data_IF_654759317998
#
_entry.id   IF_654759317998
#
_cell.length_a   1.000
_cell.length_b   1.000
_cell.length_c   1.000
_cell.angle_alpha   90.00
_cell.angle_beta   90.00
_cell.angle_gamma   90.00
#
_symmetry.space_group_name_H-M   'P 1'
#
loop_
_entity.id
_entity.type
_entity.pdbx_description
1 polymer ?
#
# COMPACT_ATOMS: atom_id res chain seq x y z
N UNK A 1 -12.21 37.12 5.16
CA UNK A 1 -12.01 36.11 5.21
C UNK A 1 -10.89 35.10 4.09
N UNK A 2 -10.67 35.60 2.60
CA UNK A 2 -9.72 35.14 1.79
C UNK A 2 -8.48 35.08 1.65
N UNK A 3 -7.89 36.19 3.00
CA UNK A 3 -6.33 35.94 3.01
C UNK A 3 -5.60 34.96 3.87
N UNK A 4 -6.58 34.11 4.97
CA UNK A 4 -6.21 33.00 5.71
C UNK A 4 -6.71 31.70 5.14
N UNK A 5 -7.44 31.59 4.31
CA UNK A 5 -8.20 30.21 3.77
C UNK A 5 -6.86 29.44 3.22
N UNK A 6 -6.07 30.69 1.92
CA UNK A 6 -4.79 29.52 1.61
C UNK A 6 -3.85 29.02 2.48
N UNK A 7 -3.36 29.65 3.59
CA UNK A 7 -2.50 28.99 4.51
C UNK A 7 -3.40 27.88 5.31
N UNK A 8 -4.59 28.22 5.75
CA UNK A 8 -5.53 26.17 6.07
C UNK A 8 -5.20 25.77 5.07
N UNK A 9 -5.24 25.51 3.88
CA UNK A 9 -5.62 24.32 2.98
C UNK A 9 -4.59 24.30 2.53
N UNK A 10 -3.08 25.22 2.50
CA UNK A 10 -1.91 25.03 2.94
C UNK A 10 -1.48 23.45 3.84
N UNK A 11 -1.58 24.27 4.93
CA UNK A 11 -1.69 23.46 6.13
C UNK A 11 -2.11 21.83 5.94
N UNK A 12 -3.65 22.13 5.91
CA UNK A 12 -4.42 20.35 5.93
C UNK A 12 -3.56 19.71 4.35
N UNK A 13 -3.26 20.10 3.29
CA UNK A 13 -2.95 19.52 2.75
C UNK A 13 -1.58 19.08 2.81
N UNK A 14 -0.44 19.73 3.39
CA UNK A 14 0.68 19.21 4.02
C UNK A 14 0.77 18.19 5.49
N UNK A 15 0.07 18.47 5.84
CA UNK A 15 -0.79 17.27 6.88
C UNK A 15 -0.98 15.97 6.34
N UNK A 16 -1.88 15.74 5.30
CA UNK A 16 -2.44 14.46 4.76
C UNK A 16 -1.35 14.12 3.54
N UNK A 17 -0.20 14.99 3.02
CA UNK A 17 0.82 14.67 2.13
C UNK A 17 2.02 13.74 3.71
N UNK A 18 1.93 13.92 5.06
CA UNK A 18 2.71 13.31 5.75
C UNK A 18 1.99 11.77 6.11
N UNK A 19 0.31 11.96 6.08
CA UNK A 19 0.10 10.41 6.50
C UNK A 19 0.29 9.59 6.04
N UNK A 20 0.01 9.69 4.79
CA UNK A 20 -0.22 8.81 3.63
C UNK A 20 1.27 7.66 3.26
N UNK A 21 2.10 8.06 4.33
CA UNK A 21 3.49 7.48 4.29
C UNK A 21 2.80 5.78 4.81
N UNK A 22 3.36 4.81 4.35
CA UNK A 22 2.96 3.37 4.40
C UNK A 22 2.01 2.63 5.12
N UNK A 23 0.67 3.04 4.45
CA UNK A 23 -0.43 2.03 4.73
C UNK A 23 -0.23 0.81 4.17
N UNK A 24 -0.02 -0.20 4.90
CA UNK A 24 -0.54 -1.43 4.05
C UNK A 24 -1.55 -1.59 3.01
N UNK A 25 -0.68 -2.33 2.26
CA UNK A 25 -1.62 -2.27 0.40
C UNK A 25 -2.13 -3.56 -0.13
N UNK A 26 -3.25 -3.80 -0.77
CA UNK A 26 -3.71 -5.35 -0.38
C UNK A 26 -4.23 -4.96 -1.95
N UNK A 27 -4.63 -6.46 -2.80
CA UNK A 27 -5.22 -5.80 -3.78
C UNK A 27 -5.44 -7.51 -4.67
N UNK A 28 -5.55 -7.78 -5.96
CA UNK A 28 -5.74 -8.45 -6.94
C UNK A 28 -4.71 -8.03 -7.91
N UNK A 29 -3.72 -8.76 -8.23
CA UNK A 29 -3.18 -8.75 -9.52
C UNK A 29 -2.37 -10.48 -10.34
N UNK A 30 -1.50 -9.92 -11.38
CA UNK A 30 -1.34 -11.29 -11.78
C UNK A 30 0.41 -11.53 -11.90
N UNK A 31 0.42 -12.68 -10.97
CA UNK A 31 1.70 -12.81 -10.71
C UNK A 31 2.40 -13.76 -12.01
N UNK A 32 3.46 -13.52 -12.21
CA UNK A 32 4.23 -13.78 -13.52
C UNK A 32 5.65 -14.01 -13.15
N UNK A 33 6.57 -15.11 -12.79
CA UNK A 33 7.90 -15.47 -12.12
C UNK A 33 7.69 -14.25 -10.56
N UNK A 34 8.88 -13.34 -10.37
CA UNK A 34 9.26 -12.94 -9.33
C UNK A 34 8.49 -11.88 -8.93
N UNK A 35 7.20 -11.49 -9.73
CA UNK A 35 6.67 -9.83 -9.67
C UNK A 35 5.34 -10.34 -9.87
N UNK A 36 4.03 -9.31 -8.94
CA UNK A 36 2.89 -9.17 -9.23
C UNK A 36 2.75 -7.82 -10.02
N UNK A 37 2.11 -7.82 -11.26
CA UNK A 37 1.65 -6.67 -11.85
C UNK A 37 -0.11 -6.28 -11.52
N UNK A 38 -0.26 -5.22 -11.23
CA UNK A 38 -1.10 -4.67 -10.38
C UNK A 38 -2.19 -4.09 -11.22
N UNK A 39 -1.84 -3.08 -11.85
CA UNK A 39 -2.62 -2.41 -12.99
C UNK A 39 -3.58 -3.60 -14.12
N UNK A 40 -4.60 -3.49 -13.66
CA UNK A 40 -5.82 -4.24 -14.98
C UNK A 40 -5.74 -3.22 -15.77
N UNK A 41 -5.68 -3.80 -17.38
CA UNK A 41 -6.50 -3.50 -18.11
C UNK A 41 -7.43 -3.34 -18.94
N UNK A 42 -7.74 -5.03 -18.83
CA UNK A 42 -9.45 -5.76 -19.44
C UNK A 42 -9.20 -6.91 -19.65
N UNK A 43 -9.85 -7.48 -20.03
CA UNK A 43 -10.05 -9.12 -20.70
C UNK A 43 -9.42 -8.94 -22.49
N UNK A 44 -8.87 -9.89 -22.95
CA UNK A 44 -8.72 -10.32 -24.01
C UNK A 44 -8.15 -11.68 -24.03
N UNK A 45 -8.42 -12.15 -25.86
CA UNK A 45 -8.27 -13.87 -25.96
C UNK A 45 -6.13 -13.94 -25.93
N UNK A 46 -5.73 -14.81 -25.39
CA UNK A 46 -4.52 -15.55 -24.78
C UNK A 46 -3.86 -15.91 -27.00
N UNK A 47 -2.99 -15.06 -27.48
CA UNK A 47 -2.59 -15.10 -28.18
C UNK A 47 -3.78 -14.99 -30.06
N UNK A 48 -4.53 -14.18 -29.80
CA UNK A 48 -5.90 -14.69 -30.60
C UNK A 48 -6.81 -15.63 -30.73
N UNK A 49 -6.45 -16.75 -29.53
CA UNK A 49 -7.14 -17.72 -29.62
C UNK A 49 -8.71 -16.87 -28.62
N UNK A 50 -9.83 -16.94 -29.15
CA UNK A 50 -11.22 -16.73 -28.39
C UNK A 50 -11.89 -17.67 -27.84
N UNK A 51 -11.28 -19.01 -27.12
CA UNK A 51 -11.71 -19.39 -26.38
C UNK A 51 -11.24 -19.49 -25.22
N UNK A 52 -9.96 -18.62 -25.43
CA UNK A 52 -8.97 -18.58 -24.16
C UNK A 52 -8.88 -17.62 -24.06
N UNK A 53 -9.76 -16.73 -23.06
CA UNK A 53 -10.41 -15.20 -22.38
C UNK A 53 -9.33 -15.20 -21.31
N UNK A 54 -8.28 -14.56 -21.34
CA UNK A 54 -7.24 -13.83 -20.30
C UNK A 54 -7.58 -12.08 -19.42
N UNK A 55 -6.95 -12.30 -18.36
CA UNK A 55 -7.44 -10.58 -18.03
C UNK A 55 -5.84 -10.53 -18.01
N UNK A 56 -5.96 -9.09 -18.75
CA UNK A 56 -4.50 -8.40 -19.22
C UNK A 56 -3.84 -7.53 -18.24
N UNK A 57 -2.77 -7.49 -17.99
CA UNK A 57 -2.45 -6.30 -16.69
C UNK A 57 -1.23 -5.78 -17.51
N UNK A 58 -0.95 -4.37 -16.97
CA UNK A 58 0.31 -3.61 -17.03
C UNK A 58 1.17 -3.94 -17.05
N UNK A 59 2.00 -3.79 -18.20
CA UNK A 59 4.18 -4.53 -17.44
C UNK A 59 4.53 -3.38 -16.81
N UNK A 60 4.15 -2.02 -17.04
CA UNK A 60 4.56 -0.14 -16.05
C UNK A 60 4.73 -0.89 -14.85
N UNK A 61 3.43 -1.59 -14.13
CA UNK A 61 3.65 -1.85 -12.68
C UNK A 61 3.88 -2.87 -12.57
N UNK A 62 4.78 -2.88 -11.35
CA UNK A 62 4.94 -4.35 -10.92
C UNK A 62 5.82 -4.35 -9.81
N UNK A 63 4.59 -5.40 -8.69
CA UNK A 63 5.41 -5.28 -7.00
C UNK A 63 6.38 -6.74 -6.76
N UNK A 64 7.50 -6.17 -6.87
CA UNK A 64 8.89 -7.64 -6.77
C UNK A 64 8.00 -8.15 -5.84
N UNK A 65 8.50 -9.95 -5.95
CA UNK A 65 8.28 -10.41 -4.71
C UNK A 65 9.38 -10.93 -4.11
N UNK A 66 9.36 -10.81 -3.01
CA UNK A 66 11.13 -11.48 -2.47
C UNK A 66 11.11 -12.58 -1.72
N UNK A 67 11.53 -13.84 -2.32
CA UNK A 67 11.55 -15.24 -1.23
C UNK A 67 12.92 -15.46 -1.85
N UNK A 68 13.20 -15.68 0.03
CA UNK A 68 14.34 -16.11 0.41
C UNK A 68 14.25 -17.33 1.16
N UNK A 69 15.71 -18.62 1.27
CA UNK A 69 15.97 -19.57 2.24
C UNK A 69 16.56 -19.01 3.31
N UNK A 70 16.05 -18.05 4.26
CA UNK A 70 16.33 -16.99 5.30
C UNK A 70 16.24 -15.42 5.28
N UNK A 71 15.97 -15.28 6.50
CA UNK A 71 15.91 -13.81 6.70
C UNK A 71 16.98 -12.61 6.51
N UNK A 72 16.15 -12.04 5.24
CA UNK A 72 17.10 -10.76 4.69
C UNK A 72 16.26 -9.82 5.27
N UNK A 73 15.49 -9.75 6.08
CA UNK A 73 14.54 -8.48 6.30
C UNK A 73 13.72 -8.12 5.79
N UNK A 74 12.54 -8.00 6.29
CA UNK A 74 10.85 -7.39 5.52
C UNK A 74 12.05 -6.24 4.88
N UNK A 75 10.93 -6.65 3.61
CA UNK A 75 11.32 -5.51 2.43
C UNK A 75 9.89 -4.59 2.27
N UNK A 76 9.72 -3.24 2.50
CA UNK A 76 8.62 -2.92 2.01
C UNK A 76 9.11 -1.90 0.92
N UNK A 77 7.23 -1.96 0.61
CA UNK A 77 7.20 -1.75 -0.79
C UNK A 77 7.64 -2.89 -1.98
N UNK A 78 7.87 -4.14 -1.43
CA UNK A 78 7.72 -5.55 -2.24
C UNK A 78 6.77 -6.58 -1.44
N UNK A 79 6.26 -7.62 -1.78
CA UNK A 79 5.56 -8.85 -1.68
C UNK A 79 6.61 -9.27 -0.96
N UNK A 80 6.90 -10.05 0.54
CA UNK A 80 7.67 -10.76 1.34
C UNK A 80 7.27 -12.59 1.39
N UNK A 81 7.80 -13.32 0.70
CA UNK A 81 7.24 -14.58 1.29
C UNK A 81 8.87 -15.35 1.59
N UNK A 82 8.81 -15.94 2.64
CA UNK A 82 9.79 -16.74 3.48
C UNK A 82 8.87 -17.01 4.71
N UNK A 83 9.88 -18.65 4.75
CA UNK A 83 9.45 -19.55 5.98
C UNK A 83 10.27 -18.57 7.34
N UNK A 84 9.03 -19.44 8.31
CA UNK A 84 10.07 -19.22 9.82
C UNK A 84 11.38 -19.79 10.06
N UNK A 85 12.16 -19.26 11.18
CA UNK A 85 13.65 -19.74 11.04
C UNK A 85 14.13 -18.66 12.30
N UNK A 86 15.77 -18.72 12.66
CA UNK A 86 16.33 -18.19 13.70
C UNK A 86 17.47 -17.00 12.55
N UNK A 87 18.07 -16.29 13.01
CA UNK A 87 19.08 -15.53 12.46
C UNK A 87 20.00 -15.70 13.86
N UNK A 88 21.13 -15.30 13.33
CA UNK A 88 22.35 -15.09 14.09
C UNK A 88 22.63 -13.76 14.13
N UNK A 89 22.50 -13.00 15.59
CA UNK A 89 22.65 -11.69 15.97
C UNK A 89 24.12 -11.48 16.54
N UNK A 90 25.05 -11.36 16.08
CA UNK A 90 26.22 -10.83 15.88
C UNK A 90 26.45 -9.86 17.23
N UNK A 91 25.70 -8.99 17.71
CA UNK A 91 25.56 -7.90 18.70
C UNK A 91 25.77 -8.71 20.08
N UNK A 92 24.81 -9.78 19.88
CA UNK A 92 24.20 -10.08 21.34
C UNK A 92 24.44 -11.36 21.17
N UNK A 93 25.44 -12.04 20.13
CA UNK A 93 25.68 -13.97 19.79
C UNK A 93 24.77 -14.51 20.21
N UNK A 94 23.46 -14.12 20.14
CA UNK A 94 22.04 -15.11 19.94
C UNK A 94 21.54 -15.47 18.60
N UNK A 95 20.84 -16.60 18.51
CA UNK A 95 19.96 -16.52 17.96
C UNK A 95 18.76 -16.44 17.65
N UNK A 96 18.43 -14.76 17.36
CA UNK A 96 16.91 -14.39 17.18
C UNK A 96 16.13 -15.13 16.18
N UNK A 97 14.43 -15.27 16.81
CA UNK A 97 13.79 -16.34 15.82
C UNK A 97 12.97 -14.97 14.70
N UNK A 98 12.43 -15.17 14.10
CA UNK A 98 11.83 -14.46 13.18
C UNK A 98 10.66 -15.18 12.81
N UNK A 99 9.56 -14.57 12.34
CA UNK A 99 8.10 -15.84 11.75
C UNK A 99 8.01 -15.75 10.26
N UNK A 100 7.41 -16.88 9.95
CA UNK A 100 7.25 -16.74 8.65
C UNK A 100 6.58 -15.20 7.90
N UNK A 101 6.26 -15.32 7.00
CA UNK A 101 5.71 -14.43 6.47
C UNK A 101 5.01 -14.92 4.96
N UNK A 102 4.08 -14.62 4.28
CA UNK A 102 2.85 -15.11 3.27
C UNK A 102 2.80 -13.73 2.66
N UNK A 103 2.73 -12.84 2.11
CA UNK A 103 2.08 -11.81 1.20
C UNK A 103 1.28 -11.67 0.17
N UNK A 104 1.68 -13.31 -0.57
CA UNK A 104 0.65 -13.76 -1.26
C UNK A 104 -0.64 -15.17 -0.37
N UNK A 105 -1.71 -14.12 -0.34
CA UNK A 105 -2.66 -14.71 0.07
C UNK A 105 -3.70 -15.93 -0.25
N UNK A 106 -3.49 -15.85 -1.31
CA UNK A 106 -4.30 -17.03 -2.43
C UNK A 106 -3.98 -16.61 -3.89
N UNK A 107 -4.03 -18.01 -4.05
CA UNK A 107 -4.06 -17.80 -5.89
C UNK A 107 -5.80 -18.36 -6.36
N UNK A 108 -6.01 -16.93 -6.85
CA UNK A 108 -7.38 -16.93 -7.51
C UNK A 108 -8.04 -17.81 -8.36
N UNK A 109 -7.09 -17.68 -9.79
CA UNK A 109 -7.05 -18.82 -11.18
C UNK A 109 -5.61 -19.36 -11.39
N UNK A 110 -4.77 -19.96 -12.19
CA UNK A 110 -4.24 -20.35 -12.45
C UNK A 110 -4.16 -20.04 -13.64
N UNK A 111 -3.01 -19.65 -14.54
CA UNK A 111 -2.85 -19.40 -16.20
C UNK A 111 -3.71 -18.82 -16.68
N UNK A 112 -4.41 -17.72 -16.20
CA UNK A 112 -5.59 -16.93 -16.46
C UNK A 112 -5.13 -15.07 -16.50
N UNK A 113 -4.25 -15.04 -16.77
CA UNK A 113 -3.84 -13.69 -16.45
C UNK A 113 -2.68 -13.50 -17.70
N UNK A 114 -2.06 -12.32 -18.24
CA UNK A 114 -1.16 -12.00 -19.22
C UNK A 114 -0.93 -10.68 -18.75
N UNK A 115 0.79 -10.49 -18.75
CA UNK A 115 0.64 -8.85 -19.20
C UNK A 115 1.41 -8.52 -20.35
N UNK A 116 0.87 -7.30 -20.35
CA UNK A 116 0.97 -6.29 -21.90
C UNK A 116 1.16 -4.66 -21.43
N UNK A 117 1.63 -4.24 -22.35
CA UNK A 117 1.62 -2.56 -22.29
C UNK A 117 0.22 -2.33 -22.91
N UNK A 118 -0.74 -2.58 -23.72
CA UNK A 118 -1.59 -2.51 -23.93
C UNK A 118 -2.73 -3.63 -24.21
N UNK A 119 -3.76 -3.10 -23.96
CA UNK A 119 -4.79 -3.95 -24.20
C UNK A 119 -4.85 -4.27 -26.15
N UNK A 120 -5.03 -5.77 -25.76
CA UNK A 120 -5.25 -6.41 -27.16
C UNK A 120 -3.55 -7.01 -27.59
N UNK A 121 -2.32 -6.51 -27.06
CA UNK A 121 -1.02 -7.31 -27.85
C UNK A 121 -0.88 -8.35 -26.68
N UNK A 122 -0.95 -9.47 -26.76
CA UNK A 122 -0.20 -10.70 -26.79
C UNK A 122 1.37 -10.33 -26.48
N UNK A 123 1.95 -10.25 -25.38
CA UNK A 123 3.00 -10.32 -24.81
C UNK A 123 3.66 -10.71 -23.40
N UNK A 124 3.88 -12.19 -23.39
CA UNK A 124 4.38 -12.74 -22.58
C UNK A 124 4.24 -13.98 -22.24
N UNK A 125 4.09 -14.88 -21.05
CA UNK A 125 3.27 -15.47 -20.61
C UNK A 125 2.32 -15.76 -19.92
N UNK A 126 1.63 -16.89 -19.28
CA UNK A 126 0.19 -16.56 -18.73
C UNK A 126 0.73 -17.04 -16.92
N UNK A 127 0.31 -16.01 -16.39
CA UNK A 127 0.53 -16.05 -14.59
C UNK A 127 -0.74 -16.40 -14.53
N UNK A 128 -0.65 -16.44 -12.67
CA UNK A 128 -2.08 -16.94 -11.78
C UNK A 128 -2.55 -15.36 -11.24
N UNK A 129 -3.73 -15.31 -11.20
CA UNK A 129 -4.41 -14.23 -10.64
C UNK A 129 -4.28 -14.54 -9.24
N UNK A 130 -3.45 -13.82 -7.99
CA UNK A 130 -3.01 -13.82 -7.08
C UNK A 130 -3.73 -12.68 -6.34
N UNK A 131 -4.18 -12.94 -5.34
CA UNK A 131 -4.60 -11.82 -3.90
C UNK A 131 -3.24 -11.40 -3.12
N UNK A 132 -2.98 -10.23 -3.28
CA UNK A 132 -1.72 -10.29 -2.68
C UNK A 132 -2.16 -8.53 -1.12
N UNK A 133 -0.84 -9.01 -0.28
CA UNK A 133 -0.42 -7.36 0.20
C UNK A 133 0.72 -7.21 0.36
N UNK A 134 0.99 -5.74 0.84
CA UNK A 134 2.46 -5.91 1.04
C UNK A 134 2.01 -4.35 2.06
N UNK A 135 3.72 -4.30 2.37
CA UNK A 135 3.70 -2.61 3.22
C UNK A 135 3.00 -2.98 4.87
N UNK A 136 3.39 -3.99 5.23
CA UNK A 136 2.77 -4.55 6.61
C UNK A 136 3.33 -3.42 7.70
N UNK A 137 2.41 -2.97 8.13
CA UNK A 137 2.30 -1.82 9.23
C UNK A 137 3.68 -2.46 10.49
N UNK A 138 3.78 -3.78 10.81
CA UNK A 138 4.50 -3.88 11.74
C UNK A 138 5.72 -4.21 11.65
N UNK A 139 5.80 -3.95 10.51
CA UNK A 139 7.64 -4.42 9.25
C UNK A 139 7.67 -2.67 9.01
N UNK A 140 6.72 -2.23 8.47
CA UNK A 140 6.79 -0.79 7.58
C UNK A 140 6.83 0.65 8.42
N UNK A 141 6.38 0.34 9.58
CA UNK A 141 6.03 1.50 10.30
C UNK A 141 7.34 1.51 11.22
N UNK A 142 8.35 2.70 10.82
CA UNK A 142 8.73 3.20 11.97
C UNK A 142 8.12 3.36 13.42
N UNK A 143 8.60 3.02 14.78
CA UNK A 143 8.27 2.76 15.58
C UNK A 143 6.39 3.21 16.11
N UNK A 144 5.78 2.81 15.68
CA UNK A 144 4.18 3.24 16.22
C UNK A 144 4.41 4.40 17.34
N UNK A 145 4.27 5.51 16.67
CA UNK A 145 4.18 6.53 17.66
C UNK A 145 3.01 6.33 18.73
N UNK A 146 2.81 6.05 19.83
CA UNK A 146 2.49 4.89 20.70
C UNK A 146 1.57 6.48 21.05
N UNK A 147 1.20 7.24 20.07
CA UNK A 147 0.45 8.94 21.06
C UNK A 147 -1.34 8.02 20.49
N UNK A 148 -1.80 7.84 21.20
CA UNK A 148 -3.52 7.20 21.16
C UNK A 148 -3.69 8.86 20.19
N UNK A 149 -4.69 8.75 19.69
CA UNK A 149 -5.21 9.79 18.88
C UNK A 149 -5.90 10.26 19.81
N UNK A 150 -6.68 9.88 21.14
CA UNK A 150 -7.23 10.88 22.48
C UNK A 150 -6.23 12.10 22.89
N UNK A 151 -4.97 12.14 22.84
CA UNK A 151 -4.25 13.02 23.53
C UNK A 151 -3.83 14.07 22.36
N UNK A 152 -4.30 13.74 21.67
CA UNK A 152 -4.92 14.93 20.12
C UNK A 152 -6.13 15.38 20.00
N UNK A 153 -7.43 14.74 20.70
CA UNK A 153 -8.25 15.16 20.45
C UNK A 153 -8.35 16.95 20.98
N UNK A 154 -7.62 17.31 22.27
CA UNK A 154 -7.48 17.99 22.97
C UNK A 154 -7.43 19.30 22.10
N UNK A 155 -6.06 19.01 21.39
CA UNK A 155 -5.96 19.54 20.35
C UNK A 155 -6.33 19.97 19.09
N UNK A 156 -6.95 19.14 18.37
CA UNK A 156 -8.46 19.20 17.32
C UNK A 156 -9.21 19.98 17.48
N UNK A 157 -9.72 19.55 18.77
CA UNK A 157 -11.20 20.22 19.50
C UNK A 157 -10.63 22.00 19.70
N UNK A 158 -9.84 22.47 19.72
CA UNK A 158 -9.13 23.29 20.59
C UNK A 158 -8.65 24.18 19.29
N UNK A 159 -7.91 23.38 17.95
CA UNK A 159 -8.10 24.58 17.04
C UNK A 159 -9.27 24.75 16.23
N UNK A 160 -10.25 23.48 16.24
CA UNK A 160 -11.67 24.02 15.49
C UNK A 160 -12.86 25.11 16.72
N UNK A 161 -12.32 24.92 17.75
CA UNK A 161 -12.84 26.25 18.53
C UNK A 161 -12.38 27.12 18.51
N UNK A 162 -11.00 27.78 18.25
CA UNK A 162 -10.55 28.65 17.98
C UNK A 162 -10.53 29.45 16.57
N UNK A 163 -10.94 28.41 15.53
CA UNK A 163 -11.48 28.64 14.38
C UNK A 163 -13.01 29.29 13.93
N UNK A 164 -13.68 28.30 15.06
CA UNK A 164 -15.15 28.90 15.61
C UNK A 164 -15.25 30.02 15.63
N UNK A 165 -14.14 30.18 16.97
CA UNK A 165 -14.73 31.27 17.65
C UNK A 165 -14.20 32.78 17.02
N UNK A 166 -12.95 32.43 15.93
CA UNK A 166 -12.47 33.45 15.24
C UNK A 166 -13.28 33.99 14.16
N UNK A 167 -14.35 33.01 13.33
CA UNK A 167 -15.01 32.87 12.55
C UNK A 167 -16.26 34.16 13.39
N UNK A 168 -16.55 33.74 14.35
CA UNK A 168 -17.83 34.14 14.77
C UNK A 168 -17.48 35.74 15.31
N UNK A 169 -16.02 35.81 15.70
CA UNK A 169 -15.77 37.11 16.12
C UNK A 169 -15.91 38.50 15.34
N UNK A 170 -15.38 37.62 13.89
CA UNK A 170 -15.12 38.41 12.35
C UNK A 170 -16.66 39.08 11.92
N UNK A 171 -17.54 37.73 12.35
CA UNK A 171 -19.12 38.41 11.64
C UNK A 171 -19.92 38.49 12.91
N UNK A 172 -20.08 40.18 13.24
CA UNK A 172 -21.45 40.28 13.58
C UNK A 172 -22.50 39.60 13.40
N UNK A 173 -22.65 38.57 13.82
CA UNK A 173 -23.99 37.56 14.37
C UNK A 173 -24.65 38.40 15.15
N UNK A 174 -25.75 39.09 14.75
CA UNK A 174 -26.04 39.72 14.99
C UNK A 174 -27.62 38.76 15.12
N UNK A 175 -27.33 38.27 17.01
CA UNK A 175 -28.52 37.44 17.28
C UNK A 175 -30.02 38.51 17.14
N UNK A 176 -30.53 38.28 16.50
CA UNK A 176 -31.56 39.34 16.61
C UNK A 176 -32.87 38.17 16.92
#
# INVERSE_FOLDING_TARGET
MRKYLKYIVALVLVLISVFMAKAQTSGTGCKIGSAVYTTYLGTAPYYGNNSDIVKVYSNSTAVSIITGNGYSGYQCGKINIYSAGTRYNSATNTNDPYPAVNEILATVSTNSCMVSSSLGVSSGGKGDIVQYTYNNPTYCGGSPMPLPLDDYNWAIIGSFALLGGFLISKNKIAIR
#
